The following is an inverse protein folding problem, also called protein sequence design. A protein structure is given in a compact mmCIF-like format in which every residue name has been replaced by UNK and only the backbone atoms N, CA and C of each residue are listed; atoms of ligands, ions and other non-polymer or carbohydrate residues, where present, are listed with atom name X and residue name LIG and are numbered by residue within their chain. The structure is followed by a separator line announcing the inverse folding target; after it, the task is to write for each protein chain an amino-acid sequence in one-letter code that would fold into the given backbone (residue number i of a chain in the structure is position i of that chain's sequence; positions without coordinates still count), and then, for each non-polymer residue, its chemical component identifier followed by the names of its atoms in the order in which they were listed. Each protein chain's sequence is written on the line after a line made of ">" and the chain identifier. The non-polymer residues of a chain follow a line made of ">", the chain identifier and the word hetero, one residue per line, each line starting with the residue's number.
data_IF_471679427964
#
_entry.id   IF_471679427964
#
_cell.length_a   1.000
_cell.length_b   1.000
_cell.length_c   1.000
_cell.angle_alpha   90.00
_cell.angle_beta   90.00
_cell.angle_gamma   90.00
#
_symmetry.space_group_name_H-M   'P 1'
#
loop_
_entity.id
_entity.type
_entity.pdbx_description
1 polymer ?
#
# COMPACT_ATOMS: atom_id res chain seq x y z
N UNK A 1 -2.66 -9.09 -18.84
CA UNK A 1 -2.44 -7.51 -17.93
C UNK A 1 -1.34 -8.11 -16.88
N UNK A 2 -0.32 -7.40 -16.96
CA UNK A 2 0.80 -7.88 -15.70
C UNK A 2 0.13 -6.97 -14.50
N UNK A 3 0.25 -7.70 -13.50
CA UNK A 3 0.31 -7.09 -11.98
C UNK A 3 0.56 -5.87 -12.07
N UNK A 4 0.71 -4.93 -11.73
CA UNK A 4 1.02 -3.71 -11.56
C UNK A 4 1.82 -3.20 -9.80
N UNK A 5 1.42 -4.16 -8.98
CA UNK A 5 2.30 -4.41 -8.34
C UNK A 5 1.77 -5.21 -7.41
N UNK A 6 1.83 -5.94 -5.76
CA UNK A 6 1.05 -6.70 -5.21
C UNK A 6 1.39 -5.71 -3.31
N UNK A 7 0.43 -6.29 -2.86
CA UNK A 7 0.41 -6.46 -0.95
C UNK A 7 0.75 -7.25 -0.31
N UNK A 8 1.48 -7.05 0.74
CA UNK A 8 2.07 -8.22 1.81
C UNK A 8 1.72 -7.62 3.11
N UNK A 9 2.05 -8.77 4.18
CA UNK A 9 1.72 -8.42 5.08
C UNK A 9 3.14 -8.18 6.00
N UNK A 10 3.92 -6.83 6.39
CA UNK A 10 5.05 -6.96 7.25
C UNK A 10 5.32 -7.70 8.47
N UNK A 11 6.28 -7.91 8.80
CA UNK A 11 6.67 -8.73 10.01
C UNK A 11 6.09 -7.80 11.37
N UNK A 12 5.98 -6.60 11.49
CA UNK A 12 5.13 -5.54 12.47
C UNK A 12 3.64 -5.78 11.81
N UNK A 13 3.03 -6.64 11.35
CA UNK A 13 1.93 -6.48 11.10
C UNK A 13 1.17 -5.54 10.08
N UNK A 14 1.68 -4.72 9.74
CA UNK A 14 1.51 -3.40 9.12
C UNK A 14 1.56 -3.92 7.10
N UNK A 15 1.20 -3.72 6.22
CA UNK A 15 0.99 -3.70 4.80
C UNK A 15 2.88 -3.25 4.72
N UNK A 16 2.84 -3.95 3.06
CA UNK A 16 4.22 -3.68 2.56
C UNK A 16 2.82 -3.92 1.40
N UNK A 17 3.58 -2.57 0.10
CA UNK A 17 2.99 -2.67 -1.19
C UNK A 17 3.86 -1.84 -2.00
N UNK A 18 4.54 -2.89 -2.99
CA UNK A 18 5.11 -3.00 -3.79
C UNK A 18 4.24 -2.91 -5.22
N UNK A 19 4.85 -1.33 -6.04
CA UNK A 19 3.83 -0.78 -6.89
C UNK A 19 5.03 -0.13 -8.06
N UNK A 20 5.17 -0.78 -8.86
CA UNK A 20 6.46 -0.52 -10.42
C UNK A 20 7.76 -0.83 -9.22
N UNK A 21 8.91 0.38 -9.03
CA UNK A 21 10.02 0.01 -8.43
C UNK A 21 9.87 0.47 -7.57
N UNK A 22 8.49 1.07 -6.64
CA UNK A 22 8.52 1.56 -5.25
C UNK A 22 8.06 0.34 -3.97
N UNK A 23 8.23 1.05 -3.22
CA UNK A 23 7.59 -0.09 -1.54
C UNK A 23 7.02 1.37 -0.36
N UNK A 24 5.56 1.17 -0.62
CA UNK A 24 5.33 1.87 0.79
C UNK A 24 4.83 1.16 1.41
N UNK A 25 4.66 1.79 2.34
CA UNK A 25 4.37 0.96 4.23
C UNK A 25 3.24 1.54 4.29
N UNK A 26 2.01 0.99 5.03
CA UNK A 26 0.67 0.77 6.23
C UNK A 26 1.39 0.98 6.97
N UNK A 27 1.01 1.46 8.77
CA UNK A 27 1.16 1.10 9.85
C UNK A 27 0.59 -0.09 10.61
N UNK A 28 1.15 -0.26 11.71
CA UNK A 28 0.15 -1.39 11.85
C UNK A 28 -1.24 -1.17 12.19
N UNK A 29 -1.03 0.26 12.95
CA UNK A 29 -2.40 0.65 14.09
C UNK A 29 -3.64 1.31 12.66
N UNK A 30 -2.27 1.93 12.01
CA UNK A 30 -3.41 2.59 10.57
C UNK A 30 -3.94 1.56 9.59
N UNK A 31 -3.24 0.21 9.48
CA UNK A 31 -4.22 -1.02 8.79
C UNK A 31 -5.21 -1.54 9.68
N UNK A 32 -5.06 -1.58 10.84
CA UNK A 32 -6.47 -1.59 11.45
C UNK A 32 -7.35 -0.81 11.64
N UNK A 33 -7.21 0.71 12.09
CA UNK A 33 -8.09 1.66 11.57
C UNK A 33 -8.83 1.40 9.89
N UNK A 34 -8.07 1.13 8.93
CA UNK A 34 -8.66 0.71 7.74
C UNK A 34 -9.46 0.28 7.72
N UNK A 35 -9.38 -1.48 7.92
CA UNK A 35 -9.86 -2.15 7.99
C UNK A 35 -10.78 -2.11 8.88
N UNK A 36 -11.06 -1.87 10.14
CA UNK A 36 -12.14 -2.01 10.74
C UNK A 36 -12.53 -0.35 10.95
N UNK A 37 -12.75 1.03 10.72
CA UNK A 37 -13.25 1.86 10.59
C UNK A 37 -13.54 2.31 9.53
N UNK A 38 -12.63 1.96 8.48
CA UNK A 38 -12.74 2.37 7.06
C UNK A 38 -12.14 3.52 7.08
N UNK A 39 -11.06 3.87 7.94
CA UNK A 39 -10.81 5.11 8.10
C UNK A 39 -9.58 5.30 7.31
N UNK A 40 -9.05 6.04 6.27
CA UNK A 40 -8.28 6.38 5.53
C UNK A 40 -6.83 6.18 6.39
N UNK A 41 -5.82 5.55 5.75
CA UNK A 41 -4.60 5.14 6.27
C UNK A 41 -3.00 5.41 5.13
N UNK A 42 -2.32 6.51 5.58
CA UNK A 42 -1.00 7.23 5.19
C UNK A 42 -0.13 5.70 4.19
N UNK A 43 0.45 6.10 3.01
CA UNK A 43 1.29 5.32 2.48
C UNK A 43 2.58 6.33 3.33
N UNK A 44 3.57 5.56 3.52
CA UNK A 44 4.54 5.78 3.85
C UNK A 44 5.67 5.01 3.40
N UNK A 45 6.85 5.74 3.07
CA UNK A 45 7.95 5.23 2.02
C UNK A 45 9.15 5.95 2.56
N UNK A 46 10.17 4.33 2.81
CA UNK A 46 11.39 4.40 3.31
C UNK A 46 12.35 4.88 2.37
N UNK A 47 13.21 6.33 2.18
CA UNK A 47 14.32 7.08 1.51
C UNK A 47 15.76 6.86 1.46
N UNK A 48 16.56 5.45 1.71
CA UNK A 48 17.96 5.25 2.21
C UNK A 48 18.75 6.39 0.73
N UNK A 49 19.07 7.43 1.39
CA UNK A 49 20.28 8.31 1.14
C UNK A 49 21.63 8.20 1.47
N UNK A 50 22.21 7.52 1.07
CA UNK A 50 24.13 7.39 1.27
C UNK A 50 24.58 9.07 0.57
N UNK A 51 25.15 9.69 1.33
CA UNK A 51 25.82 10.77 1.78
C UNK A 51 27.97 10.38 2.30
N UNK A 52 28.49 10.66 1.81
CA UNK A 52 29.88 10.64 2.45
C UNK A 52 30.06 9.77 3.30
N UNK A 53 29.28 8.14 2.98
CA UNK A 53 29.35 7.19 3.74
C UNK A 53 28.98 7.10 5.07
N UNK A 54 28.02 8.33 5.15
CA UNK A 54 26.69 8.00 6.20
C UNK A 54 24.95 7.60 5.65
N UNK A 55 24.31 6.42 6.01
CA UNK A 55 23.25 6.32 5.46
C UNK A 55 22.38 7.11 6.20
N UNK A 56 21.70 7.71 5.39
CA UNK A 56 20.50 8.70 6.16
C UNK A 56 19.48 8.02 5.42
N UNK A 57 18.36 7.41 6.49
CA UNK A 57 16.87 7.06 6.63
C UNK A 57 15.89 8.09 6.36
N UNK A 58 15.24 8.52 5.50
CA UNK A 58 13.80 9.77 5.53
C UNK A 58 12.83 8.92 5.53
N UNK A 59 11.83 9.10 6.19
CA UNK A 59 10.19 8.44 6.42
C UNK A 59 10.06 9.70 5.68
N UNK A 60 8.84 9.60 4.64
CA UNK A 60 7.80 10.24 4.08
C UNK A 60 6.75 10.06 3.98
N UNK A 61 5.58 10.64 3.96
CA UNK A 61 4.12 10.23 3.45
C UNK A 61 3.79 10.78 2.36
N UNK A 62 4.14 9.89 0.81
CA UNK A 62 3.62 9.81 0.06
C UNK A 62 2.34 9.42 -0.69
N UNK A 63 1.37 9.20 -0.07
CA UNK A 63 0.04 8.66 -0.61
C UNK A 63 -0.44 8.15 0.86
N UNK A 64 -2.01 7.75 0.39
CA UNK A 64 -2.98 6.94 1.44
C UNK A 64 -3.57 6.17 0.44
N UNK A 65 -4.33 5.38 1.86
CA UNK A 65 -5.74 4.01 1.03
C UNK A 65 -6.56 4.01 1.68
N UNK A 66 -7.74 3.80 1.28
CA UNK A 66 -9.22 4.58 1.64
C UNK A 66 -9.93 3.17 1.39
N UNK A 67 -10.98 3.14 1.79
CA UNK A 67 -12.15 1.97 1.61
C UNK A 67 -13.05 2.62 0.44
N UNK A 68 -13.02 1.96 -0.72
CA UNK A 68 -13.91 2.31 -1.52
C UNK A 68 -15.67 2.32 -0.87
N UNK A 69 -16.23 3.77 -1.38
CA UNK A 69 -17.42 3.75 -0.63
C UNK A 69 -18.44 2.43 -0.90
N UNK A 70 -18.51 1.76 -1.80
CA UNK A 70 -18.85 0.21 -2.58
C UNK A 70 -18.61 -0.81 -1.64
N UNK A 71 -17.64 -0.30 -0.69
CA UNK A 71 -17.57 -1.37 0.70
C UNK A 71 -16.57 -2.64 -0.33
N UNK A 72 -16.56 -2.62 -1.48
CA UNK A 72 -15.69 -3.90 -1.96
C UNK A 72 -14.30 -4.15 -2.26
N UNK A 73 -13.54 -2.76 -2.27
CA UNK A 73 -12.24 -2.60 -2.50
C UNK A 73 -11.71 -1.32 -1.99
N UNK A 74 -10.55 -1.47 -1.28
CA UNK A 74 -9.34 -0.64 -0.97
C UNK A 74 -8.77 0.57 -2.20
N UNK A 75 -8.58 1.41 -2.41
CA UNK A 75 -7.71 2.61 -3.48
C UNK A 75 -6.89 2.80 -2.66
N UNK A 76 -5.78 2.50 -3.51
CA UNK A 76 -4.26 3.21 -3.17
C UNK A 76 -4.32 4.65 -4.03
N UNK A 77 -3.32 5.91 -3.67
CA UNK A 77 -3.73 6.60 -3.95
C UNK A 77 -2.16 7.30 -3.73
N UNK A 78 -1.39 7.56 -4.70
CA UNK A 78 0.01 7.82 -4.64
C UNK A 78 0.03 9.10 -5.99
N UNK A 79 1.64 9.85 -5.55
CA UNK A 79 1.62 10.59 -6.92
C UNK A 79 2.01 9.97 -8.53
N UNK A 80 2.35 8.79 -8.31
CA UNK A 80 2.62 8.11 -9.76
C UNK A 80 1.35 7.41 -9.72
N UNK A 81 -0.06 7.25 -9.53
CA UNK A 81 -0.90 6.53 -9.75
C UNK A 81 -2.11 6.03 -8.72
N UNK A 82 -2.91 5.32 -9.08
CA UNK A 82 -4.15 5.07 -8.31
C UNK A 82 -4.24 3.18 -8.70
N UNK A 83 -4.54 2.71 -7.69
CA UNK A 83 -4.64 0.91 -7.79
C UNK A 83 -5.94 0.57 -6.71
N UNK A 84 -6.23 -0.63 -7.21
CA UNK A 84 -6.77 -0.70 -6.51
C UNK A 84 -6.75 -2.35 -5.84
N UNK A 85 -7.54 -2.35 -4.55
CA UNK A 85 -7.18 -3.92 -3.89
C UNK A 85 -8.41 -4.68 -3.81
N UNK A 86 -8.81 -5.77 -3.98
CA UNK A 86 -10.07 -6.24 -3.56
C UNK A 86 -10.09 -6.32 -2.11
N UNK A 87 -11.46 -5.60 -1.28
CA UNK A 87 -10.89 -6.05 0.25
C UNK A 87 -11.70 -6.84 0.88
N UNK A 88 -11.70 -7.90 0.16
CA UNK A 88 -11.76 -9.09 0.53
C UNK A 88 -9.89 -9.91 0.74
N UNK A 89 -9.15 -9.51 -0.59
CA UNK A 89 -8.14 -9.86 -0.60
C UNK A 89 -7.10 -9.40 0.42
N UNK A 90 -7.47 -7.99 0.85
CA UNK A 90 -6.68 -7.12 1.52
C UNK A 90 -7.19 -7.53 3.28
N UNK A 91 -8.13 -7.90 3.64
CA UNK A 91 -8.45 -8.71 4.92
C UNK A 91 -7.71 -9.86 5.21
N UNK A 92 -7.94 -10.94 4.01
CA UNK A 92 -6.82 -11.96 4.25
C UNK A 92 -5.43 -11.75 4.10
N UNK A 93 -4.78 -11.31 3.83
CA UNK A 93 -3.55 -11.01 4.02
C UNK A 93 -3.00 -9.74 5.34
N UNK A 94 -4.07 -9.07 5.51
CA UNK A 94 -3.74 -8.35 7.15
C UNK A 94 -4.41 -9.39 7.89
N UNK A 95 -4.84 -10.56 7.67
CA UNK A 95 -5.11 -11.38 8.54
C UNK A 95 -3.99 -12.55 8.84
N UNK A 96 -3.01 -12.57 7.46
CA UNK A 96 -2.18 -13.80 7.39
C UNK A 96 -2.33 -14.61 6.80
N UNK A 97 -4.29 -14.95 6.52
CA UNK A 97 -4.60 -16.41 5.76
C UNK A 97 -4.09 -16.35 3.84
N UNK A 98 -3.13 -14.81 3.34
CA UNK A 98 -2.97 -15.08 2.26
C UNK A 98 -1.18 -14.30 2.25
N UNK A 99 -0.28 -15.09 1.69
CA UNK A 99 0.93 -14.19 1.51
C UNK A 99 0.94 -13.14 1.16
N UNK A 100 0.34 -12.98 0.01
CA UNK A 100 -0.09 -11.57 -0.73
C UNK A 100 -1.46 -11.82 -1.63
N UNK A 101 -1.57 -10.33 -2.00
CA UNK A 101 -2.60 -10.02 -3.34
C UNK A 101 -2.11 -9.03 -4.41
N UNK A 102 -2.80 -9.22 -5.55
CA UNK A 102 -2.12 -8.06 -6.47
C UNK A 102 -3.28 -6.66 -6.61
N UNK A 103 -2.15 -5.87 -7.02
CA UNK A 103 -2.40 -4.29 -7.00
C UNK A 103 -3.14 -4.14 -8.61
N UNK A 104 -4.80 -3.44 -8.97
CA UNK A 104 -4.65 -3.25 -10.40
C UNK A 104 -4.69 -1.90 -10.54
N UNK A 105 -4.65 -1.54 -11.83
CA UNK A 105 -4.59 -0.46 -12.04
C UNK A 105 -5.77 0.46 -12.42
N UNK A 106 -6.06 1.92 -11.09
CA UNK A 106 -7.68 2.16 -12.11
C UNK A 106 -7.29 3.29 -12.53
N UNK A 107 -6.83 2.80 -14.26
CA UNK A 107 -7.01 3.28 -14.97
C UNK A 107 -5.28 4.68 -15.67
N UNK A 108 -4.47 4.18 -16.59
CA UNK A 108 -4.22 5.15 -17.00
C UNK A 108 -4.47 5.87 -18.28
N UNK A 109 -4.53 6.54 -18.37
CA UNK A 109 -5.33 7.15 -20.17
C UNK A 109 -3.83 6.56 -20.68
N UNK A 110 -4.86 5.68 -22.17
CA UNK A 110 -3.50 4.87 -22.80
C UNK A 110 -2.98 6.61 -23.23
N UNK A 111 -1.66 6.76 -23.32
CA UNK A 111 -0.93 7.64 -24.10
C UNK A 111 -0.85 6.78 -25.87
#
# INVERSE_FOLDING_TARGET
>A
MPLAGSVSVTAAGGLSLEIEAERYRVLPEDLRALIFYGSPAPLVRERLRRNGGTITSTVSIEGHIEVHPAGRAAVVRTAEGSWLIPLVSLRRVARGEAAGAPLFPIGGDGV
#
